data_IF_721776595343
#
_entry.id   IF_721776595343
#
_cell.length_a   1.000
_cell.length_b   1.000
_cell.length_c   1.000
_cell.angle_alpha   90.00
_cell.angle_beta   90.00
_cell.angle_gamma   90.00
#
_symmetry.space_group_name_H-M   'P 1'
#
loop_
_entity.id
_entity.type
_entity.pdbx_description
1 polymer ?
#
# COMPACT_ATOMS: atom_id res chain seq x y z
N UNK A 1 -11.89 -13.88 -11.68
CA UNK A 1 -12.15 -14.90 -11.84
C UNK A 1 -10.53 -15.70 -11.42
N UNK A 2 -10.60 -16.76 -10.77
CA UNK A 2 -9.21 -17.50 -10.80
C UNK A 2 -8.10 -17.16 -12.09
N UNK A 3 -7.09 -16.98 -11.52
CA UNK A 3 -5.61 -16.27 -12.44
C UNK A 3 -5.16 -17.95 -13.20
N UNK A 4 -5.26 -17.85 -14.34
CA UNK A 4 -4.33 -19.03 -15.15
C UNK A 4 -3.39 -19.06 -14.87
N UNK A 5 -2.47 -20.81 -14.82
CA UNK A 5 -1.46 -21.10 -14.45
C UNK A 5 -0.43 -20.48 -14.54
N UNK A 6 -0.39 -19.87 -15.58
CA UNK A 6 0.66 -18.63 -16.25
C UNK A 6 0.88 -17.64 -15.51
N UNK A 7 0.03 -16.76 -15.34
CA UNK A 7 -0.98 -15.62 -14.31
C UNK A 7 -0.50 -15.95 -12.88
N UNK A 8 -0.68 -16.75 -12.47
CA UNK A 8 -0.24 -17.54 -10.84
C UNK A 8 1.17 -17.94 -11.00
N UNK A 9 1.87 -18.70 -11.86
CA UNK A 9 3.62 -19.14 -11.59
C UNK A 9 4.20 -17.69 -11.57
N UNK A 10 3.90 -16.46 -12.50
CA UNK A 10 4.28 -15.05 -12.90
C UNK A 10 4.27 -14.53 -11.38
N UNK A 11 3.10 -14.51 -10.58
CA UNK A 11 2.32 -13.37 -9.32
C UNK A 11 3.39 -13.99 -8.68
N UNK A 12 3.41 -15.39 -8.30
CA UNK A 12 3.97 -16.25 -7.15
C UNK A 12 5.95 -15.60 -7.19
N UNK A 13 6.32 -15.37 -8.62
CA UNK A 13 7.89 -15.36 -8.71
C UNK A 13 7.70 -13.88 -8.28
N UNK A 14 7.17 -13.30 -8.48
CA UNK A 14 7.20 -11.68 -8.62
C UNK A 14 7.22 -11.40 -7.44
N UNK A 15 6.05 -11.91 -6.30
CA UNK A 15 5.88 -11.80 -4.73
C UNK A 15 6.94 -12.02 -4.04
N UNK A 16 8.06 -13.41 -4.96
CA UNK A 16 9.30 -14.30 -4.17
C UNK A 16 9.69 -12.98 -4.65
N UNK A 17 10.56 -12.35 -5.48
CA UNK A 17 11.17 -11.59 -6.25
C UNK A 17 11.10 -9.77 -5.14
N UNK A 18 9.62 -10.35 -4.45
CA UNK A 18 9.39 -8.41 -3.84
C UNK A 18 10.36 -9.03 -2.32
N UNK A 19 9.89 -10.02 -2.15
CA UNK A 19 10.62 -10.43 -0.46
C UNK A 19 11.78 -10.60 -0.82
N UNK A 20 13.08 -10.78 -1.89
CA UNK A 20 14.30 -10.57 -1.93
C UNK A 20 14.69 -10.15 -2.36
N UNK A 21 14.22 -8.58 -2.39
CA UNK A 21 14.49 -7.29 -2.64
C UNK A 21 14.73 -6.49 -1.30
N UNK A 22 13.78 -7.43 -0.31
CA UNK A 22 13.98 -6.73 0.97
C UNK A 22 15.55 -7.08 1.68
N UNK A 23 16.29 -6.05 2.53
CA UNK A 23 17.65 -6.48 3.06
C UNK A 23 17.34 -7.72 3.91
N UNK A 24 18.17 -8.49 4.04
CA UNK A 24 18.25 -9.85 5.00
C UNK A 24 18.79 -8.99 6.36
N UNK A 25 18.82 -7.51 6.90
CA UNK A 25 19.25 -7.48 7.86
C UNK A 25 18.40 -6.18 8.58
N UNK A 26 17.46 -6.08 7.69
CA UNK A 26 16.36 -5.21 8.18
C UNK A 26 15.62 -5.58 9.58
N UNK A 27 15.04 -4.43 9.97
CA UNK A 27 14.76 -4.80 11.09
C UNK A 27 14.03 -6.38 11.99
N UNK A 28 13.95 -6.47 13.05
CA UNK A 28 13.31 -7.84 13.51
C UNK A 28 11.70 -7.38 13.30
N UNK A 29 11.23 -6.31 13.74
CA UNK A 29 9.99 -6.24 13.98
C UNK A 29 9.23 -6.20 12.43
N UNK A 30 9.59 -5.79 11.42
CA UNK A 30 9.91 -5.84 9.95
C UNK A 30 9.46 -7.19 9.43
N UNK A 31 10.80 -7.63 9.69
CA UNK A 31 10.47 -9.37 9.40
C UNK A 31 9.53 -9.67 10.11
N UNK A 32 9.52 -9.79 11.54
CA UNK A 32 8.31 -10.36 11.62
C UNK A 32 6.98 -10.12 11.72
N UNK A 33 6.48 -8.72 10.96
CA UNK A 33 4.82 -8.32 10.35
C UNK A 33 5.10 -9.43 9.18
N UNK A 34 6.23 -8.92 8.25
CA UNK A 34 6.23 -9.66 6.97
C UNK A 34 6.07 -11.16 7.08
N UNK A 35 6.70 -11.65 7.85
CA UNK A 35 6.68 -13.33 8.29
C UNK A 35 4.96 -13.36 8.64
N UNK A 36 4.37 -12.48 10.15
CA UNK A 36 3.07 -12.92 10.18
C UNK A 36 2.20 -12.74 8.92
N UNK A 37 1.89 -11.51 8.07
CA UNK A 37 1.42 -11.23 6.91
C UNK A 37 1.46 -12.19 5.91
N UNK A 38 2.69 -12.88 5.91
CA UNK A 38 2.88 -14.01 4.66
C UNK A 38 2.93 -15.07 5.05
N UNK A 39 3.07 -15.24 6.09
CA UNK A 39 2.96 -16.92 6.74
C UNK A 39 1.58 -17.37 7.69
N UNK A 40 1.16 -15.76 8.08
CA UNK A 40 0.32 -16.43 9.65
C UNK A 40 -1.26 -16.65 9.11
N UNK A 41 -1.14 -15.60 8.20
CA UNK A 41 -3.09 -15.57 8.18
C UNK A 41 -3.39 -16.32 7.09
N UNK A 42 -2.63 -17.25 6.27
CA UNK A 42 -3.74 -17.92 4.82
C UNK A 42 -2.73 -19.04 4.24
N UNK A 43 -2.35 -19.99 5.15
CA UNK A 43 -1.05 -21.01 4.65
C UNK A 43 -0.54 -20.76 3.36
N UNK A 44 0.78 -21.42 3.12
CA UNK A 44 1.98 -20.47 2.02
C UNK A 44 0.70 -20.58 0.62
N UNK A 45 -0.51 -21.34 0.77
CA UNK A 45 -1.18 -21.51 -0.71
C UNK A 45 -2.14 -20.45 -0.86
N UNK A 46 -2.51 -19.38 -0.22
CA UNK A 46 -3.25 -18.34 -0.75
C UNK A 46 -2.40 -17.47 -1.24
N UNK A 47 -2.66 -16.30 -2.08
CA UNK A 47 -2.09 -15.59 -2.77
C UNK A 47 -2.63 -14.04 -2.01
N UNK A 48 -1.67 -13.32 -1.69
CA UNK A 48 -1.53 -11.87 -1.09
C UNK A 48 -3.02 -11.63 -1.34
N UNK A 49 -3.72 -11.12 -0.87
CA UNK A 49 -4.80 -9.77 -0.88
C UNK A 49 -4.58 -8.90 -1.43
N UNK A 50 -5.21 -8.13 -1.87
CA UNK A 50 -5.19 -6.51 -2.38
C UNK A 50 -4.80 -5.24 -1.45
N UNK A 51 -5.64 -5.95 -0.93
CA UNK A 51 -5.32 -5.07 0.93
C UNK A 51 -3.72 -5.35 1.28
N UNK A 52 -3.27 -6.69 1.40
CA UNK A 52 -1.91 -6.90 2.16
C UNK A 52 -1.07 -6.67 1.21
N UNK A 53 -1.20 -6.44 -0.26
CA UNK A 53 -0.30 -5.76 -0.86
C UNK A 53 -0.29 -4.10 -1.08
N UNK A 54 -0.90 -3.82 -0.79
CA UNK A 54 -1.07 -2.18 -0.24
C UNK A 54 -0.60 -1.67 1.09
N UNK A 55 -0.59 -2.41 2.15
CA UNK A 55 -0.02 -2.55 3.02
C UNK A 55 1.33 -2.46 3.07
N UNK A 56 1.93 -4.08 2.38
CA UNK A 56 3.32 -4.19 2.64
C UNK A 56 3.89 -2.96 1.21
N UNK A 57 3.47 -2.83 0.71
CA UNK A 57 3.96 -1.58 -0.74
C UNK A 57 4.03 -0.38 0.67
N UNK A 58 3.12 0.10 0.95
CA UNK A 58 3.25 1.38 2.32
C UNK A 58 4.56 0.97 3.43
N UNK A 59 4.74 0.31 3.35
CA UNK A 59 5.63 -0.31 4.87
C UNK A 59 7.15 -0.08 3.87
N UNK A 60 7.14 -0.52 2.64
CA UNK A 60 8.22 -0.86 1.86
C UNK A 60 8.49 0.45 1.12
N UNK A 61 7.91 0.73 0.58
CA UNK A 61 8.12 2.35 0.49
C UNK A 61 8.80 3.30 1.38
N UNK A 62 7.40 3.47 2.65
CA UNK A 62 8.68 4.41 3.68
C UNK A 62 9.92 3.94 4.25
N UNK A 63 10.16 2.51 3.92
CA UNK A 63 11.31 1.84 4.34
C UNK A 63 12.10 1.95 2.86
N UNK A 64 12.31 2.81 1.90
CA UNK A 64 13.00 2.88 1.10
C UNK A 64 13.57 1.59 0.29
N UNK A 65 13.12 0.43 0.27
CA UNK A 65 12.75 -0.49 -0.66
C UNK A 65 12.26 -0.34 -2.12
N UNK A 66 12.49 0.73 -2.58
CA UNK A 66 12.12 1.10 -4.11
C UNK A 66 11.85 -0.23 -5.07
N UNK A 67 12.56 -1.72 -5.18
CA UNK A 67 12.48 -2.71 -6.17
C UNK A 67 11.89 -3.34 -5.39
N UNK A 68 11.24 -3.31 -4.34
CA UNK A 68 10.41 -4.53 -3.73
C UNK A 68 9.12 -4.16 -3.69
N UNK A 69 8.69 -2.42 -3.82
CA UNK A 69 7.77 -1.98 -4.50
C UNK A 69 7.40 -2.17 -5.74
N UNK A 70 8.23 -2.15 -6.47
CA UNK A 70 8.00 -2.48 -7.64
C UNK A 70 7.38 -3.22 -8.32
N UNK A 71 8.04 -5.01 -7.46
CA UNK A 71 7.43 -5.89 -8.13
C UNK A 71 6.48 -6.44 -7.32
N UNK A 72 6.35 -5.38 -6.30
CA UNK A 72 4.12 -5.68 -5.64
C UNK A 72 3.61 -5.22 -7.06
N UNK A 73 4.17 -4.10 -7.34
CA UNK A 73 3.24 -2.97 -8.26
C UNK A 73 3.05 -4.56 -9.58
N UNK A 74 3.74 -5.08 -9.82
CA UNK A 74 4.26 -5.83 -11.17
C UNK A 74 3.55 -7.05 -10.79
N UNK A 75 3.32 -7.38 -9.48
CA UNK A 75 2.22 -8.68 -8.71
C UNK A 75 0.89 -8.19 -9.12
N UNK A 76 1.00 -6.96 -8.08
CA UNK A 76 -0.66 -6.62 -8.49
C UNK A 76 -1.13 -6.37 -9.91
N UNK A 77 -0.13 -6.12 -10.83
CA UNK A 77 -0.95 -5.84 -12.25
C UNK A 77 -1.25 -6.78 -13.19
N UNK A 78 -0.55 -8.88 -12.33
CA UNK A 78 -0.82 -9.89 -13.13
C UNK A 78 -1.83 -10.12 -12.30
N UNK A 79 -2.26 -10.07 -10.93
CA UNK A 79 -3.46 -10.40 -10.36
C UNK A 79 -4.89 -9.94 -10.79
N UNK A 80 -4.69 -8.74 -11.40
CA UNK A 80 -6.12 -7.81 -12.10
C UNK A 80 -5.96 -8.26 -13.45
N UNK A 81 -5.67 -8.86 -14.04
CA UNK A 81 -5.56 -9.09 -15.70
C UNK A 81 -7.14 -10.18 -15.87
N UNK A 82 -7.18 -10.98 -14.75
CA UNK A 82 -8.28 -12.24 -15.28
C UNK A 82 -10.10 -11.21 -14.85
N UNK A 83 -9.92 -9.38 -14.68
CA UNK A 83 -10.92 -9.35 -14.52
C UNK A 83 -11.39 -8.63 -15.50
N UNK A 84 -12.06 -9.32 -16.65
CA UNK A 84 -12.63 -9.30 -18.50
C UNK A 84 -13.59 -8.52 -17.92
N UNK A 85 -13.78 -7.05 -17.65
CA UNK A 85 -14.75 -6.61 -18.18
C UNK A 85 -15.25 -5.55 -17.25
N UNK A 86 -14.77 -5.48 -15.90
CA UNK A 86 -15.34 -4.20 -15.00
C UNK A 86 -14.69 -3.74 -14.49
N UNK A 87 -13.14 -3.66 -14.39
CA UNK A 87 -12.58 -3.19 -13.67
C UNK A 87 -11.20 -2.26 -14.05
N UNK A 88 -10.91 -1.20 -14.95
CA UNK A 88 -9.75 -1.29 -15.18
C UNK A 88 -8.59 -0.30 -14.28
N UNK A 89 -7.66 0.01 -14.47
CA UNK A 89 -6.28 0.92 -13.74
C UNK A 89 -7.27 1.54 -12.73
N UNK A 90 -8.69 1.93 -12.26
CA UNK A 90 -9.04 2.91 -11.57
C UNK A 90 -10.15 1.92 -10.34
N UNK A 91 -9.94 1.10 -10.23
CA UNK A 91 -10.45 -0.06 -9.05
C UNK A 91 -10.06 0.23 -7.72
N UNK A 92 -10.57 0.54 -6.93
CA UNK A 92 -10.03 0.38 -5.37
C UNK A 92 -9.07 0.06 -5.09
N UNK A 93 -9.05 -1.40 -5.28
CA UNK A 93 -7.72 -2.47 -5.50
C UNK A 93 -6.22 -1.97 -5.64
N UNK A 94 -6.44 -1.57 -7.25
CA UNK A 94 -5.40 -0.66 -7.72
C UNK A 94 -4.67 0.74 -7.07
N UNK A 95 -6.15 1.84 -6.28
CA UNK A 95 -5.75 2.59 -5.95
C UNK A 95 -4.82 2.74 -4.60
N UNK A 96 -4.67 1.58 -4.12
CA UNK A 96 -4.02 0.56 -3.15
C UNK A 96 -2.37 1.59 -3.31
N UNK A 97 -2.04 1.21 -4.57
CA UNK A 97 -0.78 1.34 -4.49
C UNK A 97 0.08 2.45 -4.98
N UNK A 98 -1.56 3.53 -5.55
CA UNK A 98 -0.80 5.01 -6.30
C UNK A 98 0.07 5.50 -5.45
N UNK A 99 -0.08 5.99 -3.90
CA UNK A 99 0.29 6.55 -3.03
C UNK A 99 1.83 6.01 -3.13
N UNK A 100 2.46 4.85 -2.73
CA UNK A 100 3.34 4.41 -2.41
C UNK A 100 4.49 4.09 -3.52
N UNK A 101 3.82 3.83 -4.86
CA UNK A 101 4.34 4.16 -6.01
C UNK A 101 4.84 5.18 -5.92
N UNK A 102 4.19 6.38 -5.81
CA UNK A 102 4.61 7.91 -6.10
C UNK A 102 5.69 8.29 -4.79
N UNK A 103 5.32 7.68 -3.83
CA UNK A 103 6.23 7.49 -2.97
C UNK A 103 7.49 7.19 -2.80
N UNK A 104 7.92 6.10 -3.73
CA UNK A 104 8.99 5.18 -4.14
C UNK A 104 9.68 6.24 -5.27
N UNK A 105 9.06 7.12 -5.97
CA UNK A 105 9.43 7.60 -7.23
C UNK A 105 9.70 6.64 -8.40
N UNK A 106 8.43 5.62 -8.18
CA UNK A 106 8.11 4.52 -9.39
C UNK A 106 7.19 5.31 -10.15
N UNK A 107 7.40 6.60 -10.88
CA UNK A 107 6.79 7.51 -11.89
C UNK A 107 5.73 6.78 -12.93
N UNK A 108 6.32 5.55 -13.85
CA UNK A 108 5.29 5.00 -14.55
C UNK A 108 4.34 4.04 -13.85
N UNK A 109 4.86 3.62 -12.82
CA UNK A 109 3.02 2.90 -11.66
C UNK A 109 2.14 3.97 -11.42
N UNK A 110 2.98 5.28 -10.57
CA UNK A 110 2.36 6.29 -10.17
C UNK A 110 1.58 6.72 -11.17
N UNK A 111 1.97 7.28 -12.10
CA UNK A 111 1.05 7.75 -13.55
C UNK A 111 -0.32 6.32 -14.05
N UNK A 112 -0.09 5.34 -13.77
CA UNK A 112 -0.79 4.21 -13.94
C UNK A 112 -2.14 4.00 -13.14
N UNK A 113 -1.74 4.02 -11.46
CA UNK A 113 -2.59 3.89 -10.67
C UNK A 113 -3.07 5.09 -10.34
N UNK A 114 -2.81 6.67 -10.69
CA UNK A 114 -3.05 8.05 -10.18
C UNK A 114 -3.75 9.11 -11.43
N UNK A 115 -4.60 8.15 -12.51
CA UNK A 115 -4.57 8.76 -13.70
C UNK A 115 -5.78 10.01 -13.75
N UNK A 116 -5.25 11.07 -13.14
CA UNK A 116 -5.74 12.19 -13.31
C UNK A 116 -6.80 12.78 -13.28
N UNK A 117 -7.50 12.90 -11.54
CA UNK A 117 -9.12 13.44 -11.46
C UNK A 117 -10.44 12.28 -11.70
N UNK A 118 -10.66 11.35 -10.90
CA UNK A 118 -11.61 10.41 -11.24
C UNK A 118 -12.99 11.27 -11.89
N UNK A 119 -13.73 10.85 -13.03
CA UNK A 119 -14.66 10.00 -12.87
C UNK A 119 -14.99 8.71 -14.06
N UNK A 120 -14.86 7.50 -14.49
CA UNK A 120 -16.36 7.37 -14.24
C UNK A 120 -17.16 6.46 -12.95
N UNK A 121 -16.52 5.88 -12.29
CA UNK A 121 -16.61 5.57 -11.18
C UNK A 121 -16.14 6.19 -9.89
N UNK A 122 -17.08 7.04 -9.15
CA UNK A 122 -16.54 7.67 -7.82
C UNK A 122 -16.12 6.27 -6.76
N UNK A 123 -14.90 6.55 -6.18
CA UNK A 123 -14.25 5.89 -5.62
C UNK A 123 -15.21 5.61 -4.21
N UNK A 124 -15.66 7.07 -3.50
CA UNK A 124 -16.54 6.96 -2.82
C UNK A 124 -18.04 6.19 -3.11
N UNK A 125 -18.41 5.36 -4.10
CA UNK A 125 -19.66 4.41 -4.00
C UNK A 125 -18.70 2.71 -4.21
N UNK A 126 -17.28 3.07 -4.14
CA UNK A 126 -16.94 1.52 -3.51
C UNK A 126 -16.60 1.90 -2.05
N UNK A 127 -16.50 2.96 -1.62
CA UNK A 127 -16.33 3.08 -0.38
C UNK A 127 -17.47 2.61 0.55
N UNK A 128 -17.90 1.54 1.36
CA UNK A 128 -19.63 1.35 1.62
C UNK A 128 -19.39 1.76 2.89
N UNK A 129 -18.64 1.97 3.19
CA UNK A 129 -18.96 2.70 4.47
C UNK A 129 -18.41 4.03 4.63
N UNK A 130 -19.68 4.99 5.30
CA UNK A 130 -19.19 6.18 6.62
C UNK A 130 -18.21 5.93 7.41
N UNK A 131 -16.81 5.90 7.26
CA UNK A 131 -16.14 5.43 7.85
C UNK A 131 -16.23 6.30 9.31
N UNK A 132 -16.49 8.15 9.01
CA UNK A 132 -16.14 8.53 9.91
C UNK A 132 -16.87 9.87 10.76
N UNK A 133 -17.84 8.92 11.32
CA UNK A 133 -18.75 9.67 12.56
C UNK A 133 -18.02 9.80 13.83
N UNK A 134 -16.94 8.64 14.27
CA UNK A 134 -15.97 8.22 14.98
C UNK A 134 -14.69 8.10 15.13
N UNK A 135 -13.79 9.47 15.27
CA UNK A 135 -12.61 9.45 15.56
C UNK A 135 -11.87 8.35 16.25
N UNK A 136 -12.70 7.40 16.62
CA UNK A 136 -12.01 5.68 17.54
C UNK A 136 -11.47 4.82 16.02
N UNK A 137 -11.89 5.02 15.50
CA UNK A 137 -11.44 4.18 13.74
C UNK A 137 -10.50 4.70 13.62
N UNK A 138 -9.76 6.00 13.61
CA UNK A 138 -8.38 5.84 13.17
C UNK A 138 -7.48 5.83 14.36
N UNK A 139 -6.12 5.04 14.45
CA UNK A 139 -5.36 4.37 15.27
C UNK A 139 -4.72 5.76 15.71
N UNK A 140 -4.77 6.92 15.53
CA UNK A 140 -3.98 8.17 15.43
C UNK A 140 -4.42 8.42 16.94
N UNK A 141 -5.06 8.23 17.45
CA UNK A 141 -5.88 8.60 19.05
C UNK A 141 -4.69 7.11 19.32
N UNK A 142 -5.12 6.31 18.90
CA UNK A 142 -4.39 4.45 19.81
C UNK A 142 -3.15 4.96 19.77
N UNK A 143 -2.53 4.63 19.01
CA UNK A 143 -0.97 4.47 18.31
C UNK A 143 -0.34 6.51 18.91
N UNK A 144 -0.81 7.30 18.61
CA UNK A 144 -0.75 8.91 19.23
C UNK A 144 0.87 8.78 17.97
N UNK A 145 1.94 9.94 18.58
CA UNK A 145 2.95 9.82 17.44
C UNK A 145 4.28 9.19 18.32
N UNK A 146 5.68 9.02 17.52
CA UNK A 146 7.07 8.63 18.53
C UNK A 146 7.13 9.76 19.85
N UNK A 147 6.56 10.84 19.23
CA UNK A 147 6.95 12.00 20.91
C UNK A 147 6.18 12.18 21.26
N UNK A 148 4.95 11.77 21.04
CA UNK A 148 3.66 11.58 22.48
C UNK A 148 3.02 9.92 21.59
N UNK A 149 3.41 8.96 22.33
CA UNK A 149 2.79 7.40 21.83
C UNK A 149 1.85 7.27 22.66
N UNK A 150 0.66 6.81 21.77
CA UNK A 150 -0.28 6.60 22.75
C UNK A 150 -0.94 5.20 23.03
N UNK A 151 -1.45 4.65 23.73
CA UNK A 151 -1.78 3.54 24.70
C UNK A 151 -1.62 2.20 23.37
N UNK A 152 -1.34 2.74 22.67
CA UNK A 152 -1.09 1.83 21.32
C UNK A 152 0.13 1.25 21.37
N UNK A 153 1.25 2.14 21.68
CA UNK A 153 2.84 1.37 21.75
C UNK A 153 2.89 0.74 22.63
N UNK A 154 2.44 0.67 23.84
CA UNK A 154 2.51 -0.38 25.52
C UNK A 154 2.36 -1.86 25.07
N UNK A 155 1.48 -2.35 23.26
CA UNK A 155 1.80 -3.71 23.42
C UNK A 155 3.09 -4.36 23.25
N UNK A 156 3.09 -5.90 23.98
CA UNK A 156 4.14 -6.51 24.12
C UNK A 156 4.24 -7.14 22.31
N UNK A 157 3.00 -7.29 21.85
CA UNK A 157 3.30 -7.17 19.91
C UNK A 157 3.71 -6.10 19.22
N UNK A 158 4.59 -6.00 18.97
CA UNK A 158 5.96 -4.64 18.63
C UNK A 158 5.19 -4.49 17.25
N UNK A 159 4.61 -5.52 16.36
CA UNK A 159 3.91 -5.64 15.21
C UNK A 159 2.37 -4.75 15.33
N UNK A 160 1.77 -4.77 16.40
CA UNK A 160 0.55 -4.16 16.45
C UNK A 160 0.76 -2.61 16.09
N UNK A 161 1.17 -2.00 16.25
CA UNK A 161 2.00 -0.23 15.79
C UNK A 161 2.32 -0.02 14.26
N UNK A 162 3.15 -1.10 13.99
CA UNK A 162 3.01 -1.16 12.26
C UNK A 162 1.67 -1.57 11.65
N UNK A 163 1.19 -2.46 11.83
CA UNK A 163 -0.04 -2.57 11.29
C UNK A 163 -0.87 -1.79 11.16
N UNK A 164 -1.72 -0.62 12.15
CA UNK A 164 -2.16 0.19 12.16
C UNK A 164 -1.75 1.21 11.57
N UNK A 165 -0.48 1.39 11.55
CA UNK A 165 -0.12 2.56 10.91
C UNK A 165 -0.17 2.54 9.57
N UNK A 166 -0.15 1.61 8.97
CA UNK A 166 0.08 1.25 7.53
C UNK A 166 -1.27 0.59 6.92
N UNK A 167 -2.26 0.47 8.44
CA UNK A 167 -3.80 0.36 7.42
C UNK A 167 -4.58 1.71 7.58
N UNK A 168 -3.93 2.51 8.22
CA UNK A 168 -4.43 4.28 8.25
C UNK A 168 -3.72 4.47 6.73
N UNK A 169 -2.46 4.46 6.70
CA UNK A 169 -1.63 4.89 5.42
C UNK A 169 -2.44 4.25 4.31
N UNK A 170 -2.75 3.14 4.54
CA UNK A 170 -3.46 2.16 2.98
C UNK A 170 -4.77 2.98 2.79
N UNK A 171 -6.03 3.09 3.64
CA UNK A 171 -6.72 3.95 3.75
C UNK A 171 -6.67 5.24 3.14
N UNK A 172 -6.21 5.67 3.92
CA UNK A 172 -5.77 7.86 3.47
C UNK A 172 -5.34 7.36 2.05
N UNK A 173 -4.42 6.35 1.46
CA UNK A 173 -4.04 6.66 0.48
C UNK A 173 -5.08 6.68 -1.12
N UNK A 174 -5.88 5.55 -0.45
CA UNK A 174 -7.39 5.41 -1.46
C UNK A 174 -8.18 6.56 -1.07
N UNK A 175 -8.71 7.32 -0.39
CA UNK A 175 -8.86 8.35 0.01
C UNK A 175 -8.77 9.81 -0.71
N UNK A 176 -7.63 10.20 -0.41
CA UNK A 176 -6.89 11.09 -1.72
C UNK A 176 -7.31 10.84 -3.07
N UNK A 177 -7.68 9.99 -3.62
CA UNK A 177 -7.47 9.90 -4.70
C UNK A 177 -9.58 9.97 -4.95
N UNK A 178 -10.43 10.15 -4.21
CA UNK A 178 -12.10 10.18 -4.27
C UNK A 178 -12.19 11.51 -4.63
N UNK A 179 -13.05 11.63 -5.46
CA UNK A 179 -14.14 13.03 -5.88
C UNK A 179 -14.51 14.05 -4.48
N UNK A 180 -15.09 13.31 -3.83
CA UNK A 180 -16.12 13.31 -2.51
C UNK A 180 -15.09 12.84 -1.44
N UNK A 181 -15.07 13.46 -0.42
CA UNK A 181 -14.71 12.59 0.73
C UNK A 181 -15.29 13.24 2.01
N UNK A 182 -15.48 12.47 3.22
CA UNK A 182 -16.43 13.20 3.94
C UNK A 182 -15.80 14.32 5.18
N UNK A 183 -14.71 14.19 4.71
CA UNK A 183 -13.45 14.93 6.02
C UNK A 183 -13.47 16.45 5.21
N UNK A 184 -13.65 16.61 4.03
CA UNK A 184 -13.83 18.18 3.22
C UNK A 184 -12.38 17.70 3.02
N UNK A 185 -11.59 17.20 3.21
CA UNK A 185 -9.69 16.82 2.49
C UNK A 185 -9.74 17.37 1.09
N UNK A 186 -8.74 18.03 0.99
CA UNK A 186 -8.06 18.04 -0.20
C UNK A 186 -6.59 17.13 -0.49
N UNK A 187 -6.37 16.72 -1.57
CA UNK A 187 -5.43 15.91 -1.88
C UNK A 187 -4.07 16.42 -1.13
N UNK A 188 -3.59 17.59 -1.24
CA UNK A 188 -2.65 17.95 -0.44
C UNK A 188 -2.71 17.67 1.18
N UNK A 189 -3.86 17.50 1.69
CA UNK A 189 -3.88 17.56 3.34
C UNK A 189 -3.98 15.70 3.49
N UNK A 190 -4.37 15.07 2.61
CA UNK A 190 -3.90 13.47 2.40
C UNK A 190 -2.46 13.31 2.32
N UNK A 191 -1.74 14.16 1.19
CA UNK A 191 -0.04 13.69 1.28
C UNK A 191 0.08 14.25 2.16
N UNK A 192 0.29 15.28 2.62
CA UNK A 192 0.86 15.73 4.53
C UNK A 192 0.30 14.70 5.61
N UNK A 193 -0.69 14.33 5.55
CA UNK A 193 -0.67 13.27 6.84
C UNK A 193 -0.15 11.97 6.02
N UNK A 194 -0.12 11.29 5.09
CA UNK A 194 0.72 10.22 4.59
C UNK A 194 2.32 10.34 4.92
N UNK A 195 2.69 11.11 4.18
CA UNK A 195 4.03 11.79 4.62
C UNK A 195 4.31 11.46 6.07
N UNK A 196 3.25 12.10 7.00
CA UNK A 196 3.59 12.22 8.86
C UNK A 196 3.46 10.70 9.09
N UNK A 197 2.11 10.07 8.46
CA UNK A 197 2.48 8.44 9.12
C UNK A 197 3.88 7.75 8.75
N UNK A 198 4.21 7.97 7.01
CA UNK A 198 5.39 7.71 7.18
C UNK A 198 6.65 8.06 7.76
N UNK A 199 6.63 9.16 8.48
CA UNK A 199 7.67 9.74 9.44
C UNK A 199 7.87 9.09 10.67
N UNK A 200 6.54 9.10 11.19
CA UNK A 200 6.08 8.34 12.50
C UNK A 200 6.50 6.76 12.19
N UNK A 201 6.64 5.98 11.55
CA UNK A 201 6.81 4.67 11.24
C UNK A 201 7.87 4.40 11.44
N UNK A 202 8.67 5.44 10.26
CA UNK A 202 10.18 5.39 9.84
C UNK A 202 10.64 5.54 11.41
N UNK A 203 10.27 6.24 12.26
CA UNK A 203 10.86 6.84 13.84
C UNK A 203 10.31 5.81 14.85
N UNK A 204 9.53 5.19 14.78
CA UNK A 204 8.82 3.81 15.54
C UNK A 204 9.59 2.80 15.37
N UNK A 205 10.10 2.55 14.09
CA UNK A 205 10.95 1.43 13.73
C UNK A 205 12.82 2.06 13.52
N UNK A 206 13.07 3.41 14.20
CA UNK A 206 14.48 3.70 14.58
C UNK A 206 15.16 3.90 13.45
N UNK A 207 14.95 3.77 12.04
CA UNK A 207 15.39 4.73 10.85
C UNK A 207 14.71 6.42 11.10
N UNK A 208 16.11 6.90 10.48
CA UNK A 208 16.13 8.25 9.78
C UNK A 208 14.54 8.83 9.69
N UNK A 209 13.80 9.70 10.26
CA UNK A 209 12.65 10.72 10.34
C UNK A 209 12.78 11.10 8.35
N UNK A 210 14.00 11.54 8.31
CA UNK A 210 13.78 11.42 6.47
C UNK A 210 13.31 10.45 5.30
N UNK A 211 12.65 10.95 4.81
CA UNK A 211 12.18 10.30 3.49
C UNK A 211 13.54 9.48 3.00
N UNK A 212 13.74 8.42 2.75
CA UNK A 212 14.71 7.54 1.92
C UNK A 212 15.49 8.25 0.26
N UNK A 213 16.11 8.27 0.04
CA UNK A 213 16.32 8.50 -1.13
C UNK A 213 16.40 7.74 -2.10
N UNK A 214 15.26 7.89 -3.03
CA UNK A 214 14.68 6.91 -4.25
C UNK A 214 14.88 7.17 -5.65
N UNK A 215 16.12 6.90 -6.35
CA UNK A 215 16.07 7.52 -7.84
C UNK A 215 14.41 7.14 -8.69
N UNK A 216 14.59 8.17 -9.56
CA UNK A 216 13.40 8.36 -10.25
C UNK A 216 13.38 7.16 -11.17
N UNK A 217 12.57 6.24 -11.06
CA UNK A 217 12.01 4.96 -11.98
C UNK A 217 10.89 5.07 -12.87
N UNK A 218 10.92 5.62 -13.91
CA UNK A 218 10.07 5.57 -15.13
C UNK A 218 9.27 3.92 -15.80
N UNK A 219 9.79 3.08 -14.96
CA UNK A 219 9.92 1.57 -15.84
C UNK A 219 7.94 1.14 -15.24
N UNK A 220 7.47 0.74 -16.47
CA UNK A 220 5.96 -0.06 -15.62
C UNK A 220 5.62 -1.07 -16.80
N UNK A 221 5.83 -2.11 -15.97
CA UNK A 221 5.64 -3.52 -16.82
C UNK A 221 3.94 -3.55 -17.20
N UNK A 222 3.44 -3.98 -17.88
CA UNK A 222 2.55 -4.08 -18.47
C UNK A 222 2.16 -5.51 -19.19
N UNK A 223 1.36 -6.20 -18.30
CA UNK A 223 1.12 -7.79 -18.61
C UNK A 223 0.16 -7.76 -19.95
N UNK A 224 0.31 -9.02 -20.65
CA UNK A 224 0.09 -9.79 -22.06
C UNK A 224 -1.76 -9.39 -21.58
N UNK A 225 -2.24 -8.75 -22.44
CA UNK A 225 -3.82 -8.60 -22.11
C UNK A 225 -4.73 -7.31 -21.38
N UNK A 226 -3.38 -6.74 -20.75
CA UNK A 226 -3.80 -5.96 -19.52
C UNK A 226 -4.07 -4.34 -20.68
N UNK A 227 -5.26 -3.89 -20.61
CA UNK A 227 -6.12 -3.18 -21.15
C UNK A 227 -6.22 -1.76 -20.85
N UNK A 228 -4.71 -0.67 -20.92
CA UNK A 228 -4.76 0.35 -20.27
C UNK A 228 -5.73 1.22 -21.23
N UNK A 229 -7.03 1.73 -20.18
CA UNK A 229 -8.24 2.38 -21.10
C UNK A 229 -7.56 3.92 -20.94
N UNK A 230 -7.59 4.58 -21.55
CA UNK A 230 -6.84 6.37 -22.27
C UNK A 230 -7.97 6.97 -20.87
#
# INVERSE_FOLDING_TARGET
>A
MPMNRAAEKLHNSLITSALAAVPKDVDPRVRQFIRKKVTGNMGIDEPLTYVQMGQMANLWATLGYQEAVRYLCEAMMVRSVPDQGHSGANSMCRSMLAWPAEYANLTGYAHLFNRTNTPYFPLSREIEDPIFTNPDEFNRDYIGTPQSPGSGWGHKDVILPIRYIVDDMYKMGMYRLATSNDWGWNRERFNQELELHATNLRQFLSYPATKPHMPVDPHVFIPENFTYFP
#
